data_IF_193034639820
#
_entry.id   IF_193034639820
#
_cell.length_a   1.000
_cell.length_b   1.000
_cell.length_c   1.000
_cell.angle_alpha   90.00
_cell.angle_beta   90.00
_cell.angle_gamma   90.00
#
_symmetry.space_group_name_H-M   'P 1'
#
loop_
_entity.id
_entity.type
_entity.pdbx_description
1 polymer ?
#
# COMPACT_ATOMS: atom_id res chain seq x y z
N UNK A 1 35.93 36.05 -36.83
CA UNK A 1 36.18 34.78 -37.22
C UNK A 1 35.27 33.40 -36.76
N UNK A 2 34.45 33.16 -37.54
CA UNK A 2 33.89 32.07 -36.74
C UNK A 2 34.00 30.47 -37.66
N UNK A 3 35.02 29.99 -36.83
CA UNK A 3 36.26 28.56 -37.45
C UNK A 3 34.74 27.47 -37.39
N UNK A 4 35.23 26.89 -38.89
CA UNK A 4 34.69 25.98 -39.38
C UNK A 4 34.21 25.04 -38.38
N UNK A 5 33.22 24.46 -37.86
CA UNK A 5 32.79 23.36 -36.80
C UNK A 5 33.34 22.54 -37.06
N UNK A 6 33.52 21.30 -35.96
CA UNK A 6 33.64 20.24 -36.57
C UNK A 6 33.44 19.58 -37.54
N UNK A 7 34.04 19.16 -38.34
CA UNK A 7 33.40 18.05 -40.02
C UNK A 7 32.75 16.64 -39.18
N UNK A 8 31.50 16.35 -38.84
CA UNK A 8 30.66 15.32 -38.88
C UNK A 8 31.07 14.20 -39.76
N UNK A 9 31.94 14.13 -40.92
CA UNK A 9 31.72 13.27 -40.94
C UNK A 9 31.91 11.54 -40.48
N UNK A 10 30.91 10.80 -40.48
CA UNK A 10 30.74 9.88 -39.73
C UNK A 10 31.58 8.62 -40.14
N UNK A 11 32.59 8.88 -38.97
CA UNK A 11 33.81 7.60 -38.42
C UNK A 11 33.36 6.30 -38.19
N UNK A 12 31.95 6.36 -37.48
CA UNK A 12 31.20 5.43 -37.20
C UNK A 12 30.18 4.61 -38.36
N UNK A 13 30.63 3.04 -38.59
CA UNK A 13 29.50 2.92 -39.46
C UNK A 13 28.27 2.36 -38.88
N UNK A 14 27.33 3.21 -38.53
CA UNK A 14 25.55 3.11 -37.80
C UNK A 14 25.04 2.24 -38.38
N UNK A 15 25.52 1.12 -39.24
CA UNK A 15 25.06 -0.41 -39.17
C UNK A 15 24.78 -1.47 -38.20
N UNK A 16 23.12 -1.51 -38.08
CA UNK A 16 22.83 -2.22 -36.92
C UNK A 16 23.00 -3.73 -37.35
N UNK A 17 23.94 -4.83 -36.27
CA UNK A 17 23.93 -6.27 -36.76
C UNK A 17 23.33 -6.84 -35.72
N UNK A 18 23.07 -8.45 -36.15
CA UNK A 18 22.49 -9.01 -34.87
C UNK A 18 23.54 -10.23 -34.78
N UNK A 19 24.30 -10.57 -33.66
CA UNK A 19 24.96 -11.21 -33.06
C UNK A 19 24.21 -11.95 -31.49
N UNK A 20 24.60 -13.43 -31.77
CA UNK A 20 24.78 -13.93 -30.31
C UNK A 20 24.99 -13.27 -29.42
N UNK A 21 24.41 -13.02 -28.14
CA UNK A 21 24.81 -12.00 -26.60
C UNK A 21 26.38 -13.22 -26.47
N UNK A 22 25.99 -14.35 -26.38
CA UNK A 22 27.44 -15.29 -26.17
C UNK A 22 28.71 -15.05 -26.78
N UNK A 23 28.64 -14.28 -27.95
CA UNK A 23 29.61 -13.96 -28.93
C UNK A 23 30.05 -12.74 -28.34
N UNK A 24 29.73 -12.16 -27.68
CA UNK A 24 29.77 -10.66 -27.07
C UNK A 24 31.23 -10.56 -25.59
N UNK A 25 31.59 -10.37 -25.70
CA UNK A 25 33.22 -10.25 -24.75
C UNK A 25 32.91 -8.80 -23.79
N UNK A 26 32.48 -9.00 -22.54
CA UNK A 26 32.84 -7.83 -21.30
C UNK A 26 34.34 -7.71 -21.22
N UNK A 27 34.07 -6.12 -21.56
CA UNK A 27 35.53 -5.71 -21.17
C UNK A 27 35.50 -5.95 -19.29
N UNK A 28 37.03 -6.59 -19.59
CA UNK A 28 37.62 -7.31 -17.80
C UNK A 28 37.95 -6.58 -17.10
N UNK A 29 38.00 -5.20 -17.60
CA UNK A 29 38.21 -3.97 -16.48
C UNK A 29 36.90 -3.17 -16.10
N UNK A 30 35.61 -3.25 -16.38
CA UNK A 30 34.74 -2.78 -16.47
C UNK A 30 34.41 -2.30 -15.22
N UNK A 31 34.33 -0.94 -14.68
CA UNK A 31 34.52 -0.57 -13.30
C UNK A 31 32.95 -0.69 -12.81
N UNK A 32 31.66 -0.48 -13.60
CA UNK A 32 30.21 -0.66 -13.38
C UNK A 32 29.79 -1.78 -13.51
N UNK A 33 29.13 -2.05 -12.00
CA UNK A 33 28.51 -3.72 -11.62
C UNK A 33 27.34 -3.66 -12.18
N UNK A 34 26.70 -4.73 -12.24
CA UNK A 34 25.07 -4.45 -12.62
C UNK A 34 24.61 -6.31 -11.39
N UNK A 35 23.97 -5.53 -10.59
CA UNK A 35 23.03 -6.73 -9.98
C UNK A 35 22.05 -7.51 -10.03
N UNK A 36 21.84 -8.64 -9.80
CA UNK A 36 21.12 -9.45 -10.40
C UNK A 36 19.34 -9.02 -10.30
N UNK A 37 19.19 -7.95 -9.47
CA UNK A 37 17.90 -7.57 -9.29
C UNK A 37 17.98 -6.15 -10.56
N UNK A 38 19.08 -5.29 -10.69
CA UNK A 38 19.37 -4.24 -11.71
C UNK A 38 18.96 -5.43 -12.96
N UNK A 39 20.00 -6.46 -13.22
CA UNK A 39 19.86 -7.22 -14.97
C UNK A 39 18.27 -8.18 -14.92
N UNK A 40 17.30 -8.22 -14.04
CA UNK A 40 16.40 -8.49 -14.01
C UNK A 40 15.59 -7.18 -14.37
N UNK A 41 15.79 -5.99 -13.91
CA UNK A 41 14.91 -4.78 -14.37
C UNK A 41 14.77 -4.36 -15.93
N UNK A 42 16.33 -4.94 -16.24
CA UNK A 42 16.76 -4.25 -17.54
C UNK A 42 16.12 -5.46 -18.55
N UNK A 43 15.87 -7.21 -18.07
CA UNK A 43 14.85 -7.70 -18.73
C UNK A 43 13.90 -7.78 -18.46
N UNK A 44 13.29 -7.03 -17.54
CA UNK A 44 11.56 -6.91 -17.98
C UNK A 44 11.70 -5.51 -18.68
N UNK A 45 12.60 -4.97 -18.70
CA UNK A 45 12.23 -3.38 -19.41
C UNK A 45 12.55 -3.88 -20.96
N UNK A 46 13.36 -4.55 -21.44
CA UNK A 46 13.46 -5.80 -22.53
C UNK A 46 12.38 -6.41 -23.19
N UNK A 47 11.38 -6.99 -22.24
CA UNK A 47 10.51 -7.44 -22.79
C UNK A 47 9.05 -6.92 -22.64
N UNK A 48 9.00 -5.76 -22.35
CA UNK A 48 8.02 -4.94 -22.36
C UNK A 48 8.13 -3.68 -23.99
N UNK A 49 9.34 -3.79 -23.84
CA UNK A 49 9.51 -1.66 -24.92
C UNK A 49 10.80 -2.81 -26.06
N UNK A 50 11.12 -3.90 -25.96
CA UNK A 50 11.69 -4.47 -26.74
C UNK A 50 13.50 -3.74 -26.73
N UNK A 51 13.90 -4.38 -27.31
CA UNK A 51 15.67 -3.96 -27.41
C UNK A 51 16.11 -2.46 -28.16
N UNK A 52 15.38 -1.79 -28.05
CA UNK A 52 15.37 -0.13 -28.03
C UNK A 52 16.67 0.53 -28.71
N UNK A 53 18.10 0.28 -27.44
CA UNK A 53 19.24 0.48 -27.80
C UNK A 53 20.10 -0.54 -28.18
N UNK A 54 20.88 -0.06 -29.39
CA UNK A 54 22.14 -1.25 -29.69
C UNK A 54 23.20 -1.70 -28.66
N UNK A 55 24.04 -2.12 -28.53
CA UNK A 55 25.31 -3.02 -27.78
C UNK A 55 26.32 -1.86 -28.90
N UNK A 56 27.02 -1.08 -28.12
CA UNK A 56 28.36 -0.81 -28.64
C UNK A 56 29.67 -1.27 -28.45
N UNK A 57 30.30 -2.12 -29.89
CA UNK A 57 30.95 -3.00 -29.16
C UNK A 57 32.18 -2.49 -30.67
N UNK A 58 33.51 -3.12 -30.05
CA UNK A 58 34.73 -3.23 -31.14
C UNK A 58 35.05 -4.20 -32.65
N UNK A 59 35.41 -4.06 -33.09
CA UNK A 59 35.93 -5.47 -34.28
C UNK A 59 36.23 -6.45 -33.80
N UNK A 60 36.39 -7.17 -32.27
CA UNK A 60 36.71 -8.28 -31.62
C UNK A 60 36.15 -8.50 -30.41
N UNK A 61 34.68 -7.71 -31.03
CA UNK A 61 32.95 -8.22 -30.20
C UNK A 61 32.88 -8.04 -28.41
N UNK A 62 33.91 -7.11 -28.38
CA UNK A 62 34.37 -6.37 -27.10
C UNK A 62 32.79 -5.35 -26.76
N UNK A 63 32.34 -5.69 -25.48
CA UNK A 63 31.63 -4.50 -25.26
C UNK A 63 32.05 -3.40 -24.80
N UNK A 64 31.78 -1.97 -25.60
CA UNK A 64 32.00 -0.87 -25.30
C UNK A 64 31.20 -0.21 -24.43
N UNK A 65 29.95 -0.28 -24.55
CA UNK A 65 28.73 -0.06 -23.59
C UNK A 65 27.74 -0.98 -23.82
N UNK A 66 26.37 -1.24 -23.10
CA UNK A 66 25.83 -1.97 -22.98
C UNK A 66 25.66 -3.36 -22.22
N UNK A 67 27.12 -3.63 -20.93
CA UNK A 67 26.97 -4.66 -20.37
C UNK A 67 25.87 -5.23 -19.33
N UNK A 68 25.39 -4.64 -19.22
CA UNK A 68 23.82 -5.05 -18.70
C UNK A 68 22.66 -5.58 -19.41
N UNK A 69 22.79 -4.73 -21.17
CA UNK A 69 21.44 -5.12 -21.33
C UNK A 69 22.16 -6.82 -22.28
N UNK A 70 23.06 -6.73 -22.63
CA UNK A 70 23.63 -8.17 -22.38
C UNK A 70 23.65 -9.31 -21.67
N UNK A 71 23.77 -8.87 -20.43
CA UNK A 71 23.32 -10.21 -19.15
C UNK A 71 21.75 -10.12 -19.28
N UNK A 72 20.91 -9.22 -19.18
CA UNK A 72 19.45 -9.39 -19.68
C UNK A 72 19.02 -10.06 -21.07
N UNK A 73 19.98 -9.54 -21.87
CA UNK A 73 19.34 -11.11 -23.15
C UNK A 73 19.35 -12.01 -22.87
N UNK A 74 20.83 -12.63 -22.22
CA UNK A 74 21.03 -14.12 -21.90
C UNK A 74 20.14 -14.52 -20.98
N UNK A 75 19.53 -14.08 -19.96
CA UNK A 75 18.62 -14.10 -19.12
C UNK A 75 17.43 -14.80 -19.76
N UNK A 76 17.20 -13.77 -20.83
CA UNK A 76 16.17 -14.06 -21.44
C UNK A 76 16.09 -15.26 -22.86
N UNK A 77 17.16 -15.72 -22.56
CA UNK A 77 17.51 -16.99 -23.62
C UNK A 77 17.59 -15.75 -25.36
N UNK A 78 17.83 -14.93 -25.80
CA UNK A 78 17.51 -14.26 -26.77
C UNK A 78 18.63 -14.93 -27.48
N UNK A 79 17.87 -15.23 -29.03
CA UNK A 79 19.28 -15.43 -30.18
C UNK A 79 20.01 -14.58 -30.38
N UNK A 80 19.88 -13.27 -30.42
CA UNK A 80 20.69 -12.32 -31.32
C UNK A 80 20.02 -10.94 -30.60
N UNK A 81 21.43 -9.87 -30.36
CA UNK A 81 20.70 -8.72 -29.81
C UNK A 81 21.33 -7.59 -30.92
N UNK A 82 20.68 -6.42 -30.96
CA UNK A 82 21.02 -5.49 -31.68
C UNK A 82 22.93 -4.94 -31.62
N UNK A 83 23.56 -4.61 -32.24
CA UNK A 83 25.08 -4.53 -32.44
C UNK A 83 25.20 -2.94 -33.14
N UNK A 84 25.83 -1.98 -32.93
CA UNK A 84 26.91 -1.58 -33.56
C UNK A 84 28.23 -1.28 -33.29
N UNK A 85 28.98 -1.48 -34.65
CA UNK A 85 30.67 -2.03 -34.58
C UNK A 85 31.55 -0.34 -34.20
N UNK A 86 32.34 -0.22 -33.92
CA UNK A 86 33.14 0.36 -33.78
C UNK A 86 34.86 0.19 -33.99
N UNK A 87 35.19 0.56 -34.94
CA UNK A 87 37.13 0.72 -35.63
C UNK A 87 37.63 1.84 -35.39
N UNK A 88 36.60 2.65 -35.25
CA UNK A 88 37.63 4.57 -35.69
C UNK A 88 38.52 4.98 -34.18
N UNK A 89 37.91 3.89 -32.96
CA UNK A 89 38.30 4.40 -31.59
C UNK A 89 40.02 3.59 -31.44
N UNK A 90 40.85 4.74 -30.86
CA UNK A 90 42.11 3.86 -30.30
C UNK A 90 42.22 2.79 -29.15
N UNK A 91 42.49 2.11 -28.60
CA UNK A 91 42.57 1.38 -27.41
C UNK A 91 42.65 2.49 -26.67
N UNK A 92 43.65 3.30 -26.20
CA UNK A 92 43.06 4.57 -25.27
C UNK A 92 41.23 5.35 -25.01
N UNK A 93 41.26 5.51 -26.49
CA UNK A 93 39.84 6.12 -26.51
C UNK A 93 38.98 4.98 -26.04
N UNK A 94 39.44 3.79 -26.12
CA UNK A 94 37.98 2.81 -26.02
C UNK A 94 37.81 2.55 -24.53
N UNK A 95 39.14 2.67 -23.81
CA UNK A 95 39.02 2.99 -22.48
C UNK A 95 38.24 4.04 -21.99
N UNK A 96 38.49 4.77 -22.39
CA UNK A 96 37.99 6.19 -22.16
C UNK A 96 36.84 6.16 -21.85
N UNK A 97 36.05 6.50 -23.45
CA UNK A 97 34.44 5.79 -23.64
C UNK A 97 33.93 4.85 -22.77
N UNK A 98 34.36 3.67 -22.23
CA UNK A 98 33.60 2.93 -21.55
C UNK A 98 33.20 3.82 -19.89
N UNK A 99 34.16 4.31 -19.48
CA UNK A 99 34.32 4.90 -18.31
C UNK A 99 33.27 6.41 -18.59
N UNK A 100 33.27 6.78 -19.53
CA UNK A 100 32.44 8.51 -19.86
C UNK A 100 31.01 7.85 -20.08
N UNK A 101 30.79 6.36 -20.53
CA UNK A 101 29.64 5.92 -20.70
C UNK A 101 28.93 5.53 -19.61
N UNK A 102 29.43 5.15 -18.97
CA UNK A 102 29.27 5.02 -17.14
C UNK A 102 28.93 6.13 -16.26
N UNK A 103 30.02 7.07 -16.47
CA UNK A 103 30.22 8.96 -15.50
C UNK A 103 29.21 9.09 -16.14
N UNK A 104 28.63 9.61 -17.43
CA UNK A 104 27.85 10.23 -17.34
C UNK A 104 26.45 10.27 -17.48
N UNK A 105 26.17 9.11 -17.84
CA UNK A 105 24.81 8.41 -17.29
C UNK A 105 24.35 8.54 -15.59
N UNK A 106 25.65 8.75 -14.80
CA UNK A 106 25.21 8.89 -13.70
C UNK A 106 25.71 10.41 -12.84
N UNK A 107 25.72 10.93 -13.65
CA UNK A 107 25.91 13.01 -13.55
C UNK A 107 24.86 13.38 -14.02
N UNK A 108 23.91 12.63 -14.40
CA UNK A 108 22.42 13.32 -14.93
C UNK A 108 21.56 12.95 -13.47
N UNK A 109 20.68 14.10 -13.21
CA UNK A 109 19.90 14.41 -11.99
C UNK A 109 18.27 14.69 -12.68
N UNK A 110 17.57 13.88 -11.91
CA UNK A 110 15.86 14.37 -12.00
C UNK A 110 15.57 15.62 -11.77
N UNK A 111 15.31 16.18 -13.02
CA UNK A 111 13.82 17.22 -12.52
C UNK A 111 12.62 16.44 -11.78
N UNK A 112 12.72 16.66 -10.15
CA UNK A 112 11.71 15.62 -9.50
C UNK A 112 10.15 16.05 -9.74
N UNK A 113 10.37 17.40 -10.02
CA UNK A 113 8.79 17.79 -10.04
C UNK A 113 8.34 17.44 -11.44
N UNK A 114 8.60 17.28 -12.52
CA UNK A 114 8.49 17.01 -13.62
C UNK A 114 8.19 15.55 -13.76
N UNK A 115 9.09 14.72 -12.93
CA UNK A 115 9.31 13.26 -13.10
C UNK A 115 7.81 12.44 -12.47
N UNK A 116 7.83 13.36 -11.37
CA UNK A 116 6.52 12.98 -10.53
C UNK A 116 5.38 13.09 -11.16
N UNK A 117 5.12 13.93 -11.83
CA UNK A 117 3.98 14.58 -13.10
C UNK A 117 4.10 13.59 -14.30
N UNK A 118 5.15 13.36 -14.63
CA UNK A 118 5.18 12.40 -15.38
C UNK A 118 4.79 11.34 -15.40
N UNK A 119 4.99 10.31 -14.35
CA UNK A 119 4.97 8.83 -13.68
C UNK A 119 3.19 8.75 -13.11
N UNK A 120 2.64 9.82 -12.33
CA UNK A 120 1.28 10.12 -12.27
C UNK A 120 0.23 10.14 -13.52
N UNK A 121 0.88 11.22 -14.47
CA UNK A 121 -0.13 10.40 -15.96
C UNK A 121 -0.09 9.51 -16.33
N UNK A 122 1.52 8.63 -16.24
CA UNK A 122 1.32 6.99 -16.85
C UNK A 122 0.61 6.29 -15.92
N UNK A 123 0.54 6.43 -14.79
CA UNK A 123 -0.75 5.74 -13.79
C UNK A 123 -1.75 5.94 -14.18
N UNK A 124 -2.37 7.14 -14.39
CA UNK A 124 -3.80 7.51 -14.48
C UNK A 124 -4.30 7.35 -16.39
N UNK A 125 -3.19 6.76 -17.04
CA UNK A 125 -3.40 6.72 -18.58
C UNK A 125 -3.78 5.10 -18.61
N UNK A 126 -4.66 4.92 -19.61
CA UNK A 126 -5.61 3.54 -20.51
C UNK A 126 -4.56 2.61 -20.05
N UNK A 127 -3.35 2.73 -19.97
CA UNK A 127 -2.29 1.82 -20.68
C UNK A 127 -2.26 0.00 -19.86
N UNK A 128 -3.34 -0.95 -19.95
CA UNK A 128 -3.69 -2.23 -19.41
C UNK A 128 -2.28 -2.52 -19.41
N UNK A 129 -2.82 -2.85 -17.52
CA UNK A 129 -1.55 -3.57 -16.71
C UNK A 129 0.11 -2.53 -16.92
N UNK A 130 0.62 -2.16 -16.89
CA UNK A 130 1.67 -1.06 -17.30
C UNK A 130 1.95 -1.52 -15.82
N UNK A 131 3.63 -2.52 -15.58
CA UNK A 131 3.84 -2.75 -14.24
C UNK A 131 5.07 -1.53 -14.26
N UNK A 132 5.03 -0.77 -13.62
CA UNK A 132 6.23 0.16 -13.51
C UNK A 132 7.32 -0.28 -12.60
N UNK A 133 7.43 -1.46 -12.29
CA UNK A 133 8.69 -2.01 -11.81
C UNK A 133 9.81 -2.14 -13.17
N UNK A 134 9.10 -1.83 -14.31
CA UNK A 134 9.44 -2.21 -15.71
C UNK A 134 10.51 -1.10 -16.25
N UNK A 135 10.16 0.36 -16.12
CA UNK A 135 10.71 1.37 -16.34
C UNK A 135 12.08 1.77 -15.19
N UNK A 136 12.19 0.95 -14.00
CA UNK A 136 13.33 0.55 -13.12
C UNK A 136 13.13 1.43 -11.98
N UNK A 137 12.05 1.96 -11.39
CA UNK A 137 11.52 2.78 -10.44
C UNK A 137 11.18 1.47 -9.29
N UNK A 138 11.26 1.35 -7.79
CA UNK A 138 10.40 0.79 -7.26
C UNK A 138 9.09 1.17 -6.30
N UNK A 139 8.28 0.58 -6.33
CA UNK A 139 7.16 0.79 -5.75
C UNK A 139 7.07 2.26 -4.94
N UNK A 140 7.96 2.17 -3.95
CA UNK A 140 8.30 3.05 -2.89
C UNK A 140 8.77 3.67 -2.81
N UNK A 141 9.93 4.26 -4.42
CA UNK A 141 10.20 5.14 -4.92
C UNK A 141 9.05 6.05 -5.38
N UNK A 142 8.22 5.35 -5.94
CA UNK A 142 7.03 6.29 -6.83
C UNK A 142 6.15 6.71 -6.00
N UNK A 143 5.62 6.07 -4.70
CA UNK A 143 4.81 6.41 -4.15
C UNK A 143 5.65 7.78 -3.57
N UNK A 144 6.77 8.03 -2.96
CA UNK A 144 7.48 8.98 -2.46
C UNK A 144 7.70 9.85 -3.15
N UNK A 145 7.94 9.90 -4.59
CA UNK A 145 7.60 11.11 -5.77
C UNK A 145 6.88 11.83 -5.82
N UNK A 146 5.38 10.85 -6.63
CA UNK A 146 4.29 11.12 -6.53
C UNK A 146 3.78 12.48 -4.99
N UNK A 147 4.17 11.38 -4.07
CA UNK A 147 3.58 12.29 -2.73
C UNK A 147 4.92 13.80 -2.45
N UNK A 148 6.07 14.06 -2.92
CA UNK A 148 7.01 14.90 -2.90
C UNK A 148 6.35 16.13 -3.38
N UNK A 149 5.61 15.87 -4.40
CA UNK A 149 4.52 16.83 -5.04
C UNK A 149 3.56 17.48 -4.27
N UNK A 150 3.52 16.75 -3.30
CA UNK A 150 1.91 16.99 -2.36
C UNK A 150 2.62 17.10 -0.86
N UNK A 151 3.48 18.86 -0.40
CA UNK A 151 3.61 18.37 1.34
C UNK A 151 2.22 17.75 1.46
N UNK A 152 3.80 16.88 2.61
CA UNK A 152 3.14 15.97 3.77
C UNK A 152 2.30 17.01 4.64
N UNK A 153 0.49 16.53 4.32
CA UNK A 153 -0.43 17.96 4.67
C UNK A 153 -0.48 17.19 5.80
N UNK A 154 -0.47 17.52 7.15
CA UNK A 154 -1.63 17.06 8.08
C UNK A 154 -2.65 17.00 7.68
N UNK A 155 -2.92 15.35 7.97
CA UNK A 155 -4.11 14.67 7.59
C UNK A 155 -5.03 16.03 7.28
N UNK A 156 -5.91 15.60 5.65
CA UNK A 156 -6.80 16.35 5.94
C UNK A 156 -8.22 16.16 6.55
N UNK A 157 -8.46 16.95 7.60
CA UNK A 157 -9.67 16.89 8.64
C UNK A 157 -11.10 16.63 8.21
N UNK A 158 -10.88 16.91 6.85
CA UNK A 158 -12.38 16.92 6.11
C UNK A 158 -12.51 14.90 5.91
N UNK A 159 -11.28 13.98 6.15
CA UNK A 159 -11.59 12.96 5.60
C UNK A 159 -11.98 12.02 6.30
N UNK A 160 -12.10 12.84 7.75
CA UNK A 160 -12.70 12.35 9.16
C UNK A 160 -14.18 12.39 9.29
N UNK A 161 -14.23 13.72 8.15
CA UNK A 161 -15.91 14.14 8.54
C UNK A 161 -17.15 12.95 8.08
N UNK A 162 -18.06 12.38 8.99
CA UNK A 162 -19.09 11.64 8.42
C UNK A 162 -20.56 12.65 7.59
N UNK A 163 -20.95 12.15 6.73
CA UNK A 163 -21.42 13.14 6.15
C UNK A 163 -23.07 12.72 7.17
N UNK A 164 -24.00 14.08 7.30
CA UNK A 164 -25.11 14.36 8.30
C UNK A 164 -26.06 13.90 7.59
N UNK A 165 -26.59 13.81 6.60
CA UNK A 165 -27.77 12.76 5.84
C UNK A 165 -26.93 11.61 5.35
N UNK A 166 -27.58 10.24 6.01
CA UNK A 166 -27.09 8.87 5.92
C UNK A 166 -28.60 8.29 5.35
N UNK A 167 -28.72 8.42 4.01
CA UNK A 167 -29.87 7.15 3.28
C UNK A 167 -29.90 6.17 4.06
N UNK A 168 -30.63 5.52 4.59
CA UNK A 168 -30.90 4.19 4.47
C UNK A 168 -31.29 3.22 3.22
N UNK A 169 -30.31 2.33 3.56
CA UNK A 169 -30.22 1.56 1.74
C UNK A 169 -29.86 -0.06 1.94
N UNK A 170 -29.11 -0.09 3.20
CA UNK A 170 -28.54 -1.64 3.25
C UNK A 170 -29.10 -2.48 3.88
N UNK A 171 -29.44 -3.55 3.95
CA UNK A 171 -29.40 -4.60 4.90
C UNK A 171 -28.72 -5.68 4.81
N UNK A 172 -29.28 -6.29 5.91
CA UNK A 172 -28.05 -8.08 6.52
C UNK A 172 -28.38 -8.68 5.51
N UNK A 173 -26.81 -9.25 4.44
CA UNK A 173 -26.49 -9.87 3.97
C UNK A 173 -26.17 -9.37 2.26
N UNK A 174 -26.33 -7.96 2.28
CA UNK A 174 -26.35 -6.87 1.50
C UNK A 174 -24.65 -7.45 0.89
N UNK A 175 -24.23 -7.19 -0.20
CA UNK A 175 -22.95 -7.13 -0.88
C UNK A 175 -22.88 -5.53 -1.88
N UNK A 176 -22.27 -4.65 -1.49
CA UNK A 176 -21.93 -3.42 -2.15
C UNK A 176 -20.64 -3.35 -2.90
N UNK A 177 -20.76 -2.94 -3.75
CA UNK A 177 -19.30 -2.51 -4.29
C UNK A 177 -19.04 -0.86 -4.29
N UNK A 178 -18.47 -0.28 -4.15
CA UNK A 178 -17.70 0.79 -4.14
C UNK A 178 -16.51 1.07 -5.52
N UNK A 179 -16.78 1.04 -6.42
CA UNK A 179 -15.51 1.45 -7.73
C UNK A 179 -14.56 -0.15 -7.38
N UNK A 180 -13.45 0.71 -7.06
CA UNK A 180 -12.67 -0.61 -6.57
C UNK A 180 -12.52 -1.42 -5.29
N UNK A 181 -13.64 -0.93 -4.54
CA UNK A 181 -13.68 -1.54 -3.10
C UNK A 181 -15.38 -2.44 -2.81
N UNK A 182 -15.31 -3.08 -1.86
CA UNK A 182 -16.59 -3.77 -1.46
C UNK A 182 -16.73 -3.78 -0.04
N UNK A 183 -18.14 -3.61 0.10
CA UNK A 183 -18.90 -4.00 1.96
C UNK A 183 -19.62 -5.12 1.14
N UNK A 184 -19.40 -5.95 2.94
CA UNK A 184 -20.78 -6.92 3.01
C UNK A 184 -21.27 -6.44 4.58
N UNK A 185 -22.81 -6.24 4.60
CA UNK A 185 -23.11 -6.31 5.90
C UNK A 185 -23.32 -7.56 6.78
N UNK A 186 -22.51 -8.15 7.26
CA UNK A 186 -22.55 -9.28 8.06
C UNK A 186 -21.67 -9.65 9.58
N UNK A 187 -21.78 -11.16 9.75
CA UNK A 187 -21.33 -11.05 10.90
C UNK A 187 -19.32 -11.26 10.45
N UNK A 188 -18.89 -11.09 10.81
CA UNK A 188 -17.15 -11.07 10.85
C UNK A 188 -16.78 -12.09 11.44
N UNK A 189 -17.55 -13.04 12.15
CA UNK A 189 -17.25 -14.39 12.91
C UNK A 189 -17.67 -15.44 11.94
N UNK A 190 -18.63 -15.21 10.58
CA UNK A 190 -18.87 -16.12 9.79
C UNK A 190 -18.02 -16.26 8.62
N UNK A 191 -17.47 -17.55 8.60
CA UNK A 191 -16.39 -17.93 7.62
C UNK A 191 -17.33 -17.75 6.46
N UNK A 192 -18.64 -17.94 6.19
CA UNK A 192 -19.00 -17.70 4.75
C UNK A 192 -19.44 -16.76 4.06
N UNK A 193 -19.48 -15.11 5.26
CA UNK A 193 -19.92 -14.20 4.99
C UNK A 193 -18.06 -13.09 4.77
N UNK A 194 -17.42 -14.09 5.20
CA UNK A 194 -15.74 -13.58 4.56
C UNK A 194 -15.34 -13.75 3.48
N UNK A 195 -15.59 -15.00 3.59
CA UNK A 195 -15.80 -15.80 1.85
C UNK A 195 -15.97 -15.19 0.80
N UNK A 196 -17.29 -14.54 1.19
CA UNK A 196 -18.47 -13.70 0.04
C UNK A 196 -17.73 -12.23 -0.04
N UNK A 197 -17.29 -11.78 0.43
CA UNK A 197 -16.49 -10.49 0.67
C UNK A 197 -15.50 -10.41 -0.71
N UNK A 198 -14.78 -11.57 0.01
CA UNK A 198 -13.27 -12.10 -0.76
C UNK A 198 -13.55 -12.33 -2.22
N UNK A 199 -14.61 -12.99 -2.39
CA UNK A 199 -14.92 -13.87 -3.55
C UNK A 199 -13.61 -14.28 -4.83
N UNK A 200 -13.09 -15.27 -3.65
CA UNK A 200 -11.54 -16.02 -4.06
C UNK A 200 -10.22 -15.15 -3.93
N UNK A 201 -10.37 -13.60 -3.75
CA UNK A 201 -9.37 -12.70 -3.70
C UNK A 201 -8.78 -12.69 -2.12
N UNK A 202 -7.06 -12.70 -2.19
CA UNK A 202 -6.78 -12.51 -0.80
C UNK A 202 -5.82 -11.36 -0.51
N UNK A 203 -5.91 -10.62 0.71
CA UNK A 203 -5.89 -9.21 1.41
C UNK A 203 -3.86 -9.30 1.25
N UNK A 204 -3.73 -8.24 1.07
CA UNK A 204 -1.92 -8.20 1.30
C UNK A 204 -2.09 -7.48 2.97
N UNK A 205 -3.03 -7.12 3.20
CA UNK A 205 -2.72 -6.63 4.63
C UNK A 205 -3.50 -6.54 4.85
N UNK A 206 -4.30 -6.60 6.87
CA UNK A 206 -5.47 -6.09 7.56
C UNK A 206 -5.23 -4.91 8.50
N UNK A 207 -6.32 -4.35 8.23
CA UNK A 207 -6.74 -3.19 9.15
C UNK A 207 -7.90 -3.31 10.04
N UNK A 208 -7.62 -3.42 11.46
CA UNK A 208 -9.48 -4.10 11.83
C UNK A 208 -9.28 -3.44 13.37
N UNK A 209 -10.54 -2.86 14.08
CA UNK A 209 -10.44 -2.30 15.03
C UNK A 209 -11.70 -2.63 15.96
N UNK A 210 -11.79 -4.00 16.64
CA UNK A 210 -12.68 -5.17 17.00
C UNK A 210 -13.19 -4.35 18.36
N UNK A 211 -14.78 -4.61 18.66
CA UNK A 211 -15.15 -4.03 19.51
C UNK A 211 -14.28 -4.33 21.14
N UNK A 212 -14.60 -3.52 21.86
CA UNK A 212 -13.37 -3.73 23.10
C UNK A 212 -14.01 -4.11 24.42
N UNK A 213 -14.88 -4.87 24.14
CA UNK A 213 -15.81 -5.89 25.37
C UNK A 213 -16.02 -4.73 26.34
N UNK A 214 -16.53 -3.28 26.47
CA UNK A 214 -16.51 -2.15 27.36
C UNK A 214 -17.81 -1.74 27.40
N UNK A 215 -18.60 -1.64 28.63
CA UNK A 215 -19.95 -0.94 28.53
C UNK A 215 -19.63 0.69 27.90
N UNK A 216 -20.39 1.18 26.80
CA UNK A 216 -20.73 2.47 26.84
C UNK A 216 -21.27 3.68 27.77
N UNK A 217 -22.01 2.96 28.40
CA UNK A 217 -22.37 3.86 29.80
C UNK A 217 -21.67 4.33 30.94
N UNK A 218 -21.23 4.94 31.10
CA UNK A 218 -20.50 5.44 32.06
C UNK A 218 -18.77 5.90 31.75
N UNK A 219 -18.35 4.87 29.93
CA UNK A 219 -17.14 5.42 29.54
C UNK A 219 -17.01 5.88 28.22
N UNK A 220 -18.14 6.34 27.67
CA UNK A 220 -18.19 7.07 26.49
C UNK A 220 -18.65 8.06 26.05
N UNK A 221 -18.49 9.61 26.51
CA UNK A 221 -19.86 10.52 26.43
C UNK A 221 -21.23 10.70 26.63
N UNK A 222 -21.27 9.57 27.96
CA UNK A 222 -22.88 10.22 28.46
C UNK A 222 -22.91 11.34 30.04
N UNK A 223 -22.29 12.49 29.71
CA UNK A 223 -22.66 13.81 30.53
C UNK A 223 -23.44 15.01 29.76
N UNK A 224 -23.82 14.28 28.39
CA UNK A 224 -24.72 15.37 27.74
C UNK A 224 -26.04 14.99 27.35
N UNK A 225 -26.77 15.97 26.78
CA UNK A 225 -27.84 15.36 25.43
C UNK A 225 -28.52 14.60 24.74
N UNK A 226 -26.92 13.80 24.38
CA UNK A 226 -26.68 13.00 23.30
C UNK A 226 -26.07 11.66 23.94
N UNK A 227 -27.36 10.34 23.40
CA UNK A 227 -27.03 8.71 23.88
C UNK A 227 -26.70 8.05 23.17
N UNK A 228 -25.60 7.41 22.94
CA UNK A 228 -25.12 6.99 21.97
C UNK A 228 -25.69 5.47 22.42
N UNK A 229 -25.88 4.67 21.01
CA UNK A 229 -26.38 3.25 20.96
C UNK A 229 -25.27 2.19 21.49
N UNK A 230 -25.64 1.16 21.86
CA UNK A 230 -24.53 0.50 22.43
C UNK A 230 -24.21 -0.74 20.87
N UNK A 231 -23.02 -1.11 21.13
CA UNK A 231 -22.48 -1.89 19.78
C UNK A 231 -23.22 -3.14 20.16
N UNK A 232 -23.53 -3.81 18.86
CA UNK A 232 -24.05 -4.67 18.31
C UNK A 232 -23.89 -5.63 18.99
N UNK A 233 -22.59 -6.31 19.86
CA UNK A 233 -21.81 -7.21 20.49
C UNK A 233 -20.18 -6.84 21.14
N UNK A 234 -19.85 -7.68 22.07
CA UNK A 234 -18.92 -6.92 22.85
C UNK A 234 -18.50 -5.45 23.34
N UNK A 235 -19.92 -5.00 23.86
CA UNK A 235 -20.19 -4.09 25.11
C UNK A 235 -19.99 -4.45 26.46
N UNK A 236 -19.19 -5.40 26.91
CA UNK A 236 -18.86 -5.44 28.31
C UNK A 236 -19.64 -6.92 29.04
N UNK A 237 -20.27 -7.80 27.87
CA UNK A 237 -21.04 -8.86 28.12
C UNK A 237 -20.37 -10.13 28.36
N UNK A 238 -18.85 -10.35 27.54
CA UNK A 238 -18.50 -11.17 27.46
C UNK A 238 -17.54 -11.45 28.87
N UNK A 239 -17.01 -12.68 29.21
CA UNK A 239 -16.33 -12.66 29.97
C UNK A 239 -14.61 -13.15 29.16
N UNK A 240 -13.53 -12.85 29.75
CA UNK A 240 -12.44 -13.08 29.10
C UNK A 240 -12.30 -14.19 28.52
N UNK A 241 -12.54 -15.28 28.66
CA UNK A 241 -12.42 -16.34 27.66
C UNK A 241 -13.45 -16.51 26.26
N UNK A 242 -14.61 -15.40 26.78
CA UNK A 242 -15.52 -15.66 25.58
C UNK A 242 -14.92 -14.57 24.60
N UNK A 243 -14.31 -13.53 24.99
CA UNK A 243 -13.49 -12.42 24.42
C UNK A 243 -12.97 -13.04 23.45
N UNK A 244 -11.85 -13.95 24.19
CA UNK A 244 -10.27 -14.58 23.62
C UNK A 244 -10.48 -15.33 22.55
N UNK A 245 -11.92 -15.98 23.19
CA UNK A 245 -12.49 -17.11 21.59
C UNK A 245 -13.17 -16.06 20.42
N UNK A 246 -13.87 -14.97 20.76
CA UNK A 246 -14.50 -14.22 19.98
C UNK A 246 -13.37 -13.10 18.72
N UNK A 247 -12.04 -12.89 19.41
CA UNK A 247 -10.78 -12.27 18.92
C UNK A 247 -10.52 -13.40 18.20
N UNK A 248 -10.02 -14.50 18.59
CA UNK A 248 -9.16 -15.58 18.08
C UNK A 248 -9.91 -16.49 16.73
N UNK A 249 -11.16 -16.10 16.90
CA UNK A 249 -12.48 -16.78 15.39
C UNK A 249 -12.09 -15.55 14.51
N UNK A 250 -12.04 -13.65 14.57
CA UNK A 250 -12.32 -12.94 13.59
C UNK A 250 -10.54 -13.27 13.07
N UNK A 251 -9.57 -13.45 14.06
CA UNK A 251 -8.37 -13.01 13.32
C UNK A 251 -8.05 -14.14 12.60
N UNK A 252 -8.72 -15.33 12.85
CA UNK A 252 -8.70 -17.02 11.93
C UNK A 252 -9.45 -16.12 10.99
N UNK A 253 -10.48 -15.58 10.55
CA UNK A 253 -11.09 -15.47 9.39
C UNK A 253 -10.48 -14.15 8.53
N UNK A 254 -9.83 -13.03 9.24
CA UNK A 254 -8.81 -12.61 8.70
C UNK A 254 -7.58 -13.05 8.32
N UNK A 255 -7.22 -14.04 8.92
CA UNK A 255 -5.76 -14.84 8.23
C UNK A 255 -5.87 -15.46 7.17
N UNK A 256 -7.38 -16.44 7.18
CA UNK A 256 -7.31 -17.41 5.97
C UNK A 256 -7.52 -16.61 4.67
N UNK A 257 -7.97 -15.70 4.82
CA UNK A 257 -8.62 -14.54 3.79
C UNK A 257 -7.06 -13.65 3.04
N UNK A 258 -6.32 -13.54 3.93
CA UNK A 258 -5.07 -13.09 3.55
C UNK A 258 -3.88 -13.74 3.13
N UNK A 259 -3.19 -13.08 1.87
CA UNK A 259 -1.60 -13.86 1.41
C UNK A 259 -0.79 -14.09 2.47
N UNK A 260 0.11 -15.27 2.24
CA UNK A 260 1.46 -15.78 3.25
C UNK A 260 1.76 -14.22 3.27
N UNK A 261 3.28 -13.87 4.26
CA UNK A 261 3.53 -12.56 4.67
C UNK A 261 2.71 -11.11 4.83
N UNK A 262 1.72 -11.44 5.09
CA UNK A 262 0.39 -10.35 5.29
C UNK A 262 1.05 -9.60 6.67
N UNK A 263 0.91 -8.35 6.66
CA UNK A 263 1.00 -8.05 8.03
C UNK A 263 -0.71 -7.21 8.40
N UNK A 264 -1.25 -7.74 9.48
CA UNK A 264 -2.14 -7.57 9.98
C UNK A 264 -2.24 -6.44 11.42
N UNK A 265 -3.03 -5.19 11.15
CA UNK A 265 -3.12 -4.38 12.37
C UNK A 265 -4.30 -4.47 12.91
N UNK A 266 -4.52 -4.61 14.04
CA UNK A 266 -5.39 -4.84 15.06
C UNK A 266 -5.44 -3.79 16.11
N UNK A 267 -5.98 -2.88 16.47
CA UNK A 267 -6.50 -2.13 17.39
C UNK A 267 -7.15 -2.78 18.93
N UNK A 268 -6.57 -1.94 19.95
CA UNK A 268 -7.45 -2.22 21.57
C UNK A 268 -6.81 -1.29 22.11
N UNK A 269 -7.44 -1.57 23.38
CA UNK A 269 -7.05 -0.87 24.59
C UNK A 269 -5.97 -1.67 25.69
N UNK A 270 -5.33 -0.86 25.95
CA UNK A 270 -4.18 -1.72 26.60
C UNK A 270 -5.10 -2.50 28.01
N UNK A 271 -5.95 -2.33 28.39
CA UNK A 271 -6.76 -3.23 29.18
C UNK A 271 -6.91 -4.62 28.94
N UNK A 272 -7.39 -4.75 27.47
CA UNK A 272 -7.69 -6.18 26.81
C UNK A 272 -5.72 -6.74 26.12
N UNK A 273 -4.89 -6.33 26.53
CA UNK A 273 -3.29 -6.71 26.10
C UNK A 273 -3.42 -8.35 26.01
N UNK A 274 -3.73 -8.57 27.67
CA UNK A 274 -3.84 -10.34 27.74
C UNK A 274 -4.86 -11.29 26.59
N UNK A 275 -5.92 -10.88 26.32
CA UNK A 275 -6.59 -10.84 25.32
C UNK A 275 -5.91 -11.41 24.35
N UNK A 276 -5.37 -10.03 23.75
CA UNK A 276 -5.15 -9.41 22.27
C UNK A 276 -3.77 -10.80 21.96
N UNK A 277 -2.97 -10.79 22.97
CA UNK A 277 -1.48 -11.89 22.85
C UNK A 277 -2.28 -13.10 22.83
N UNK A 278 -2.78 -13.80 24.09
CA UNK A 278 -3.52 -15.04 23.75
C UNK A 278 -4.01 -15.54 22.31
N UNK A 279 -4.94 -14.38 21.82
CA UNK A 279 -5.86 -15.05 20.63
C UNK A 279 -4.52 -14.59 19.39
N UNK A 280 -3.74 -13.35 19.50
CA UNK A 280 -2.88 -13.36 18.21
C UNK A 280 -1.75 -14.47 18.62
N UNK A 281 -1.23 -15.29 19.31
CA UNK A 281 -0.54 -15.92 19.43
C UNK A 281 -1.12 -17.37 19.26
N UNK A 282 -2.33 -17.50 19.19
CA UNK A 282 -3.15 -18.74 18.55
C UNK A 282 -3.26 -18.64 17.15
N UNK A 283 -3.26 -17.64 16.76
CA UNK A 283 -3.42 -17.55 14.95
C UNK A 283 -2.47 -17.06 13.92
N UNK A 284 -1.42 -16.05 14.53
CA UNK A 284 -0.40 -15.71 13.90
C UNK A 284 1.09 -16.37 14.33
N UNK A 285 1.90 -16.30 12.92
CA UNK A 285 3.21 -16.30 12.84
C UNK A 285 4.20 -16.10 14.33
N UNK A 286 3.76 -14.67 14.13
CA UNK A 286 4.68 -13.81 14.94
C UNK A 286 3.63 -12.43 15.14
N UNK A 287 3.69 -11.97 16.43
CA UNK A 287 3.61 -10.30 16.91
C UNK A 287 5.39 -9.85 16.43
N UNK A 288 5.23 -8.71 15.31
CA UNK A 288 6.46 -8.23 15.11
C UNK A 288 6.55 -6.71 15.71
N UNK A 289 5.59 -6.35 16.34
CA UNK A 289 5.51 -5.01 17.01
C UNK A 289 4.04 -4.82 17.84
N UNK A 290 4.68 -3.78 18.86
CA UNK A 290 3.47 -3.32 19.85
C UNK A 290 3.67 -1.73 19.09
N UNK A 291 2.76 -1.10 18.27
CA UNK A 291 2.55 0.34 18.30
C UNK A 291 1.46 0.92 18.94
N UNK A 292 2.34 2.22 19.94
CA UNK A 292 1.34 3.39 20.71
C UNK A 292 1.15 4.54 19.84
N UNK A 293 -0.31 4.54 19.39
CA UNK A 293 -1.24 5.43 18.92
C UNK A 293 -1.36 6.57 20.07
N UNK A 294 -0.46 7.58 19.98
CA UNK A 294 -0.45 8.80 21.03
C UNK A 294 -1.86 9.80 20.17
N UNK A 295 -2.67 9.91 21.12
CA UNK A 295 -3.57 11.07 21.01
C UNK A 295 -3.31 11.98 21.58
N UNK A 296 -3.88 13.71 21.24
CA UNK A 296 -3.53 14.68 21.15
C UNK A 296 -3.86 14.77 22.62
N UNK A 297 -5.60 14.06 23.65
CA UNK A 297 -6.07 14.42 24.38
C UNK A 297 -5.91 13.37 25.17
N UNK A 298 -6.00 13.33 26.13
CA UNK A 298 -6.37 11.85 26.93
C UNK A 298 -7.96 11.59 27.43
N UNK A 299 -8.26 10.82 27.53
CA UNK A 299 -9.78 10.60 27.77
C UNK A 299 -10.26 10.71 28.83
N UNK A 300 -11.43 10.38 29.55
CA UNK A 300 -12.12 10.76 30.64
C UNK A 300 -11.80 10.03 31.58
N UNK A 301 -11.73 10.45 32.65
CA UNK A 301 -10.74 9.72 34.07
C UNK A 301 -10.28 10.97 35.25
N UNK A 302 -10.40 10.18 36.36
CA UNK A 302 -9.51 10.65 37.59
C UNK A 302 -8.14 10.61 37.79
N UNK A 303 -8.29 9.41 37.49
CA UNK A 303 -6.28 8.74 37.82
C UNK A 303 -5.24 9.37 36.48
N UNK A 304 -5.17 7.93 35.78
CA UNK A 304 -4.17 8.04 34.61
C UNK A 304 -4.98 8.03 33.58
N UNK A 305 -5.60 8.90 32.67
CA UNK A 305 -6.16 9.47 31.38
C UNK A 305 -5.21 8.86 30.57
N UNK A 306 -5.82 7.58 29.63
CA UNK A 306 -5.27 7.05 28.57
C UNK A 306 -5.16 8.36 27.47
N UNK A 307 -4.31 8.42 27.01
CA UNK A 307 -3.87 9.29 25.89
C UNK A 307 -3.13 8.47 24.98
N UNK A 308 -3.13 7.07 24.66
CA UNK A 308 -3.44 6.20 23.80
C UNK A 308 -3.89 5.23 23.21
N UNK A 309 -4.05 4.46 22.06
CA UNK A 309 -4.56 3.29 22.06
C UNK A 309 -3.20 2.04 21.26
N UNK A 310 -3.35 0.63 22.00
CA UNK A 310 -2.72 0.46 21.22
C UNK A 310 -3.13 -0.67 19.71
N UNK A 311 -2.11 -0.34 18.76
CA UNK A 311 -2.14 -1.43 17.56
C UNK A 311 -1.43 -2.90 17.61
N UNK A 312 -2.02 -3.63 17.55
CA UNK A 312 -0.74 -5.20 17.36
C UNK A 312 -0.96 -5.49 15.88
N UNK A 313 0.88 -5.45 15.82
CA UNK A 313 0.95 -5.59 14.05
C UNK A 313 1.45 -6.98 14.12
N UNK A 314 0.27 -8.27 13.75
CA UNK A 314 0.60 -9.06 13.37
C UNK A 314 1.34 -10.03 11.94
N UNK A 315 2.13 -11.01 11.94
CA UNK A 315 2.36 -11.42 10.51
C UNK A 315 2.02 -12.28 10.52
N UNK A 316 0.84 -12.73 9.27
CA UNK A 316 0.68 -13.91 9.03
C UNK A 316 1.65 -15.08 7.97
N UNK A 317 1.90 -16.11 8.89
CA UNK A 317 2.80 -17.28 7.80
C UNK A 317 4.08 -16.81 7.62
N UNK A 318 4.61 -17.53 6.96
CA UNK A 318 6.17 -17.18 7.23
C UNK A 318 6.82 -16.88 6.11
N UNK A 319 6.23 -16.39 4.46
CA UNK A 319 6.67 -15.89 3.70
C UNK A 319 7.29 -13.91 3.89
N UNK A 320 7.65 -13.76 3.07
CA UNK A 320 8.30 -12.16 3.81
C UNK A 320 7.34 -11.33 3.76
N UNK A 321 7.76 -10.05 4.21
CA UNK A 321 6.22 -9.17 4.07
C UNK A 321 7.05 -8.00 3.34
N UNK A 322 5.80 -7.19 2.93
CA UNK A 322 6.33 -6.10 2.33
C UNK A 322 6.85 -5.05 3.41
N UNK A 323 8.03 -4.21 3.22
CA UNK A 323 8.26 -3.03 4.28
C UNK A 323 8.68 -2.08 3.16
N UNK A 324 7.96 -1.08 3.08
CA UNK A 324 8.41 -0.17 2.20
C UNK A 324 9.08 1.08 2.72
N UNK A 325 9.15 1.26 4.26
CA UNK A 325 9.76 2.23 5.10
C UNK A 325 11.15 1.80 5.42
N UNK A 326 11.94 0.63 5.29
CA UNK A 326 12.96 0.07 5.88
C UNK A 326 13.66 1.00 6.95
N UNK A 327 14.52 1.42 7.15
CA UNK A 327 15.96 2.48 7.31
C UNK A 327 15.67 3.90 7.12
N UNK A 328 14.36 4.20 6.68
CA UNK A 328 13.98 5.25 5.72
C UNK A 328 14.71 5.90 4.52
N UNK A 329 15.17 4.32 4.01
CA UNK A 329 16.45 5.24 3.07
C UNK A 329 15.43 5.39 2.05
N UNK A 330 14.37 5.37 1.47
CA UNK A 330 13.28 6.41 0.44
C UNK A 330 12.37 7.57 1.05
N UNK A 331 12.50 8.01 2.59
CA UNK A 331 12.12 8.74 3.37
C UNK A 331 10.75 8.70 3.99
N UNK A 332 10.16 7.62 3.57
CA UNK A 332 9.52 7.47 4.81
C UNK A 332 10.08 6.55 6.19
N UNK A 333 10.31 7.44 7.43
CA UNK A 333 10.61 7.13 8.56
C UNK A 333 9.60 6.58 9.36
N UNK A 334 9.55 5.48 9.94
CA UNK A 334 8.60 4.90 11.12
C UNK A 334 9.11 4.54 12.22
N UNK A 335 8.10 4.35 13.54
CA UNK A 335 8.49 4.09 14.23
C UNK A 335 7.42 3.45 15.19
N UNK A 336 7.68 2.80 16.48
CA UNK A 336 6.20 2.26 16.84
C UNK A 336 5.33 3.28 17.66
N UNK A 337 6.08 4.21 17.62
CA UNK A 337 5.03 5.48 18.22
C UNK A 337 4.43 6.60 17.36
N UNK A 338 2.83 6.30 17.00
CA UNK A 338 2.35 6.87 16.15
C UNK A 338 1.81 7.92 16.58
N UNK A 339 2.10 9.38 16.54
CA UNK A 339 1.49 10.62 16.59
C UNK A 339 0.49 11.04 15.78
N UNK A 340 -1.39 10.47 16.12
CA UNK A 340 -2.25 11.20 15.04
C UNK A 340 -3.38 12.05 16.18
N UNK A 341 -3.66 12.54 15.33
CA UNK A 341 -4.99 13.76 16.23
C UNK A 341 -6.18 12.72 16.88
N UNK A 342 -6.60 12.57 18.06
CA UNK A 342 -7.82 11.66 18.16
C UNK A 342 -9.02 12.83 17.78
N UNK A 343 -10.23 11.89 17.41
CA UNK A 343 -11.67 12.80 17.38
C UNK A 343 -11.95 13.91 18.28
N UNK A 344 -11.29 13.76 19.70
CA UNK A 344 -11.61 14.66 21.00
C UNK A 344 -11.21 15.92 20.72
N UNK A 345 -10.60 16.61 19.99
CA UNK A 345 -10.02 17.96 19.55
C UNK A 345 -11.11 18.62 19.62
N UNK A 346 -11.47 19.98 20.55
CA UNK A 346 -11.99 20.60 20.64
C UNK A 346 -12.42 21.18 19.64
N UNK A 347 -13.28 21.49 18.44
CA UNK A 347 -13.79 22.33 17.56
C UNK A 347 -15.18 22.76 18.35
N UNK A 348 -15.59 24.80 17.19
CA UNK A 348 -16.77 24.51 17.54
C UNK A 348 -18.02 24.61 16.20
N UNK A 349 -18.82 23.22 16.67
CA UNK A 349 -19.19 22.95 15.47
C UNK A 349 -19.83 21.20 16.28
N UNK A 350 -19.22 20.95 17.56
CA UNK A 350 -19.11 19.43 18.18
C UNK A 350 -20.51 18.81 18.18
N UNK A 351 -21.61 19.58 18.24
CA UNK A 351 -22.99 18.65 18.72
C UNK A 351 -23.10 17.65 17.54
N UNK A 352 -23.23 17.66 16.49
CA UNK A 352 -23.73 16.89 15.10
C UNK A 352 -22.83 15.66 14.92
N UNK A 353 -21.24 15.89 15.28
CA UNK A 353 -20.36 15.28 14.12
C UNK A 353 -20.21 14.11 15.63
N UNK A 354 -20.28 14.39 17.31
CA UNK A 354 -20.30 13.32 17.85
C UNK A 354 -21.61 12.52 17.98
N UNK A 355 -22.35 12.88 17.68
CA UNK A 355 -23.77 11.90 17.48
C UNK A 355 -24.06 10.83 16.63
N UNK A 356 -23.06 10.59 15.83
CA UNK A 356 -22.86 9.56 14.57
C UNK A 356 -21.92 8.48 15.05
N UNK A 357 -20.97 8.32 15.45
CA UNK A 357 -20.12 7.32 16.01
C UNK A 357 -18.89 7.97 16.65
N UNK A 358 -19.16 6.82 18.34
CA UNK A 358 -18.03 7.50 19.38
C UNK A 358 -16.69 7.09 19.31
N UNK A 359 -15.90 6.24 18.11
CA UNK A 359 -14.77 6.06 17.72
C UNK A 359 -14.11 5.86 16.27
N UNK A 360 -14.28 7.18 15.42
CA UNK A 360 -13.46 7.36 14.15
C UNK A 360 -12.18 7.12 14.22
N UNK A 361 -11.34 6.40 13.65
CA UNK A 361 -10.17 6.04 13.26
C UNK A 361 -9.58 7.20 12.34
N UNK A 362 -8.54 7.96 12.60
CA UNK A 362 -7.54 8.88 11.92
C UNK A 362 -7.51 8.36 10.71
N UNK A 363 -8.07 8.45 8.94
CA UNK A 363 -8.04 8.26 7.79
C UNK A 363 -6.76 7.85 7.67
N UNK A 364 -5.92 9.57 7.94
CA UNK A 364 -4.14 9.31 7.54
C UNK A 364 -3.51 8.42 8.21
N UNK A 365 -3.93 8.24 9.70
CA UNK A 365 -3.07 6.84 10.69
C UNK A 365 -3.20 6.01 9.89
N UNK A 366 -4.28 5.33 9.13
CA UNK A 366 -4.62 4.33 8.60
C UNK A 366 -4.10 3.92 6.94
N UNK A 367 -3.82 5.39 6.95
CA UNK A 367 -3.81 5.72 5.22
C UNK A 367 -1.74 4.96 5.30
N UNK A 368 -0.92 5.99 6.54
CA UNK A 368 0.22 5.77 6.64
C UNK A 368 0.39 3.96 6.46
N UNK A 369 -0.42 3.23 7.66
CA UNK A 369 -0.29 2.11 8.25
C UNK A 369 -0.15 1.24 6.69
N UNK A 370 -1.24 1.29 6.08
CA UNK A 370 -1.32 0.60 4.16
C UNK A 370 -0.06 0.72 3.61
N UNK A 371 0.39 2.29 3.05
CA UNK A 371 1.29 2.53 2.45
C UNK A 371 2.25 1.98 3.00
N UNK A 372 2.68 1.44 4.32
CA UNK A 372 3.56 0.63 5.14
C UNK A 372 4.20 -0.85 4.76
N UNK A 373 3.16 -1.20 4.52
CA UNK A 373 3.42 -2.87 4.15
C UNK A 373 2.25 -3.23 2.96
N UNK A 374 1.97 -2.27 1.80
CA UNK A 374 1.24 -2.61 0.54
C UNK A 374 1.66 -2.00 -0.47
N UNK A 375 1.31 -2.28 -1.77
CA UNK A 375 1.15 -1.77 -2.88
C UNK A 375 0.08 -1.40 -3.63
N UNK A 376 -0.17 -0.41 -3.98
CA UNK A 376 -1.31 0.01 -4.85
C UNK A 376 -1.95 -1.21 -5.80
N UNK A 377 -3.21 -1.24 -5.27
CA UNK A 377 -3.85 -2.15 -6.12
C UNK A 377 -4.11 -3.00 -5.32
N UNK A 378 -3.20 -3.44 -4.41
CA UNK A 378 -3.53 -4.50 -2.68
C UNK A 378 -4.70 -4.21 -2.44
N UNK A 379 -5.53 -5.25 -2.16
CA UNK A 379 -6.35 -5.27 -1.07
C UNK A 379 -5.92 -5.36 0.80
N UNK A 380 -6.96 -4.50 0.90
CA UNK A 380 -6.74 -4.24 2.66
C UNK A 380 -8.29 -4.92 3.29
N UNK A 381 -7.84 -5.57 4.09
CA UNK A 381 -9.29 -6.13 4.87
C UNK A 381 -9.68 -5.72 6.41
N UNK A 382 -10.78 -5.41 5.94
CA UNK A 382 -11.30 -4.92 7.85
C UNK A 382 -12.74 -5.52 7.97
N UNK A 383 -12.64 -6.08 8.75
CA UNK A 383 -14.03 -7.07 9.52
C UNK A 383 -15.15 -6.25 10.38
N UNK A 384 -14.30 -4.93 11.04
CA UNK A 384 -14.78 -4.45 12.02
C UNK A 384 -15.09 -2.96 11.27
N UNK A 385 -15.66 -2.48 9.94
CA UNK A 385 -16.44 -1.28 9.33
C UNK A 385 -15.95 -0.44 9.99
N UNK A 386 -17.05 -0.55 10.72
CA UNK A 386 -17.81 0.67 11.31
C UNK A 386 -18.13 2.06 10.92
N UNK A 387 -17.22 3.19 11.18
CA UNK A 387 -17.52 4.25 10.24
C UNK A 387 -17.08 4.65 8.78
N UNK A 388 -16.27 2.96 7.82
CA UNK A 388 -15.55 3.29 6.91
C UNK A 388 -14.33 4.34 7.00
N UNK A 389 -13.74 4.28 8.09
CA UNK A 389 -12.13 5.19 8.20
C UNK A 389 -10.67 4.00 7.07
N UNK A 390 -11.22 2.59 6.85
CA UNK A 390 -9.74 1.85 6.20
C UNK A 390 -10.95 1.89 5.30
N UNK A 391 -11.54 2.14 4.44
CA UNK A 391 -12.15 2.08 2.95
C UNK A 391 -11.55 3.46 2.54
N UNK A 392 -11.93 4.78 3.18
CA UNK A 392 -11.57 5.72 2.56
C UNK A 392 -10.03 5.98 2.83
N UNK A 393 -9.35 5.44 3.80
CA UNK A 393 -7.69 5.22 3.96
C UNK A 393 -7.26 4.59 2.48
N UNK A 394 -7.68 3.36 2.36
CA UNK A 394 -7.72 3.01 0.94
C UNK A 394 -7.80 3.10 -0.43
N UNK A 395 -8.73 4.34 -0.68
CA UNK A 395 -9.49 4.80 -1.68
C UNK A 395 -8.10 5.73 -2.10
N UNK A 396 -8.03 6.83 -0.64
CA UNK A 396 -6.59 7.90 -1.32
C UNK A 396 -5.63 7.32 -1.13
N UNK A 397 -5.24 6.02 -0.76
CA UNK A 397 -3.97 5.50 -1.45
C UNK A 397 -3.85 5.06 -2.82
N UNK A 398 -5.18 4.69 -3.46
CA UNK A 398 -4.99 3.73 -4.73
C UNK A 398 -4.89 2.40 -4.21
N UNK A 399 -5.02 1.58 -2.85
CA UNK A 399 -5.34 0.37 -2.78
C UNK A 399 -7.02 0.31 -2.63
N UNK A 400 -7.17 -1.34 -2.45
CA UNK A 400 -8.58 -1.81 -2.66
C UNK A 400 -8.91 -2.43 -1.15
N UNK A 401 -10.37 -1.75 -0.69
CA UNK A 401 -10.33 -1.54 0.77
C UNK A 401 -11.89 -2.69 0.85
N UNK A 402 -11.92 -3.75 1.38
CA UNK A 402 -13.27 -5.30 1.67
C UNK A 402 -12.86 -5.35 3.19
N UNK A 403 -14.45 -4.71 3.15
CA UNK A 403 -15.14 -4.05 4.45
C UNK A 403 -16.29 -5.21 4.90
N UNK A 404 -16.16 -5.55 6.28
CA UNK A 404 -17.36 -6.56 6.49
C UNK A 404 -17.78 -5.56 7.85
N UNK A 405 -19.07 -5.01 7.89
CA UNK A 405 -19.69 -4.22 8.92
C UNK A 405 -21.32 -5.16 9.70
N UNK A 406 -21.51 -5.40 11.02
CA UNK A 406 -22.49 -5.91 11.10
C UNK A 406 -23.95 -5.09 11.33
N UNK A 407 -23.87 -4.21 11.32
CA UNK A 407 -24.75 -2.74 11.46
C UNK A 407 -25.69 -2.38 10.20
N UNK A 408 -26.25 -2.36 9.72
CA UNK A 408 -27.03 -1.86 8.20
C UNK A 408 -26.58 -0.48 8.49
N UNK A 409 -26.97 0.55 9.52
CA UNK A 409 -26.67 1.93 10.17
C UNK A 409 -25.56 2.26 9.68
N UNK A 410 -24.31 1.24 9.74
CA UNK A 410 -22.62 1.90 10.12
C UNK A 410 -22.20 0.99 8.52
N UNK A 411 -23.01 0.30 7.86
CA UNK A 411 -22.87 0.33 6.55
C UNK A 411 -23.56 1.42 5.28
N UNK A 412 -24.52 2.04 5.44
CA UNK A 412 -25.00 3.37 5.64
C UNK A 412 -24.32 4.06 5.18
N UNK A 413 -23.34 4.20 6.68
CA UNK A 413 -22.44 5.39 6.69
C UNK A 413 -21.72 5.30 6.04
N UNK A 414 -20.90 3.98 5.81
CA UNK A 414 -19.83 3.92 4.77
C UNK A 414 -20.50 4.18 3.35
N UNK A 415 -21.10 3.63 3.27
CA UNK A 415 -21.70 4.57 1.58
C UNK A 415 -21.68 5.54 1.57
N UNK A 416 -22.28 6.27 2.26
CA UNK A 416 -22.79 7.80 1.90
C UNK A 416 -21.18 8.47 2.09
N UNK A 417 -20.25 8.03 3.02
CA UNK A 417 -18.97 8.60 3.15
C UNK A 417 -18.21 8.72 1.90
N UNK A 418 -18.32 7.17 1.23
CA UNK A 418 -17.33 6.51 0.23
C UNK A 418 -17.91 7.67 -0.51
N UNK A 419 -19.40 7.80 -1.01
CA UNK A 419 -20.03 8.73 -1.97
C UNK A 419 -19.05 10.50 -1.97
N UNK A 420 -19.23 10.14 -0.90
CA UNK A 420 -19.00 11.92 -0.50
C UNK A 420 -17.82 12.50 -0.81
N UNK A 421 -16.65 11.81 -0.60
CA UNK A 421 -15.57 12.07 -1.01
C UNK A 421 -14.69 11.22 -2.19
N UNK A 422 -15.26 10.15 -2.99
CA UNK A 422 -14.85 10.02 -4.05
C UNK A 422 -15.46 10.63 -5.37
N UNK A 423 -17.16 10.99 -4.82
CA UNK A 423 -18.21 11.35 -5.82
C UNK A 423 -18.70 10.02 -6.88
N UNK A 424 -18.19 9.07 -6.86
CA UNK A 424 -18.46 7.71 -7.14
C UNK A 424 -19.61 7.20 -6.45
N UNK A 425 -20.43 6.41 -7.80
CA UNK A 425 -21.79 6.04 -6.56
C UNK A 425 -21.56 4.58 -5.97
N UNK A 426 -22.19 3.84 -4.87
CA UNK A 426 -21.84 2.54 -4.30
C UNK A 426 -23.27 2.02 -5.56
N UNK A 427 -23.14 0.76 -5.67
CA UNK A 427 -23.43 -0.61 -6.32
C UNK A 427 -23.97 -1.33 -5.66
N UNK A 428 -25.36 -1.79 -5.64
CA UNK A 428 -25.41 -3.27 -4.98
C UNK A 428 -25.62 -4.39 -5.78
N UNK A 429 -24.72 -5.02 -5.21
CA UNK A 429 -24.11 -6.10 -6.29
C UNK A 429 -24.97 -7.58 -5.60
N UNK A 430 -25.76 -7.52 -4.22
CA UNK A 430 -26.30 -8.78 -3.75
C UNK A 430 -26.91 -7.98 -2.86
N UNK A 431 -28.22 -8.25 -3.28
CA UNK A 431 -29.68 -7.69 -1.95
C UNK A 431 -30.08 -8.86 -1.30
N UNK A 432 -30.00 -8.61 0.31
CA UNK A 432 -30.31 -10.25 1.04
C UNK A 432 -30.36 -11.40 1.03
N UNK A 433 -28.47 -11.71 1.33
CA UNK A 433 -28.30 -13.19 1.12
C UNK A 433 -29.16 -13.96 1.76
N UNK A 434 -29.44 -15.12 1.42
CA UNK A 434 -29.74 -16.01 2.31
C UNK A 434 -29.52 -16.99 3.27
N UNK A 435 -29.65 -16.96 4.61
CA UNK A 435 -28.94 -17.34 5.36
C UNK A 435 -28.62 -19.45 4.45
N UNK A 436 -28.14 -19.62 4.61
CA UNK A 436 -27.96 -20.91 4.51
C UNK A 436 -28.44 -21.99 6.00
N UNK A 437 -29.60 -22.53 5.08
CA UNK A 437 -30.36 -22.90 6.70
C UNK A 437 -29.37 -24.12 7.32
N UNK A 438 -28.98 -24.18 8.67
CA UNK A 438 -28.02 -24.63 9.80
C UNK A 438 -28.79 -26.32 9.52
#
# INVERSE_FOLDING_TARGET
>A
MRGSGPDWSPTLDHRIEYLPPHDLHPYKRNARTHSKVQVKQIADSIEEFGFTIPILIDSKNMILAGHGRVRAAILLGMKTVPCIRTDSLTEAQKRAYILADNKLALNAAWDEDLLASELKDLLESEIPEFDIGVIGFSVAELDDMIEGLEPQEPGNPADDVIPTKIPKRCISGDIWQLGNHRLICGDALDPDVVARLMDGERARMAFSDPPYNVPIDGHVGNSGKTQHREFAMASGEMTQAEFIHFLTKAMRNLRDHSQDGSIHFICMDWRHMPEMLAAGGAVYHSLKNLIVWVKDNGGMGTFYRSRHELIFAFKNGTAPHVNTFELGQHGRYRTNVWQYRGVNTRKVGRMDELTLHPTVKPVQMIADAIRDVSARGDIVLDLFGGSGSTLIAAAKTGRRGFLCELDPSYCDTILARYEAVTRDKAELLVCGWPKVAA
#
